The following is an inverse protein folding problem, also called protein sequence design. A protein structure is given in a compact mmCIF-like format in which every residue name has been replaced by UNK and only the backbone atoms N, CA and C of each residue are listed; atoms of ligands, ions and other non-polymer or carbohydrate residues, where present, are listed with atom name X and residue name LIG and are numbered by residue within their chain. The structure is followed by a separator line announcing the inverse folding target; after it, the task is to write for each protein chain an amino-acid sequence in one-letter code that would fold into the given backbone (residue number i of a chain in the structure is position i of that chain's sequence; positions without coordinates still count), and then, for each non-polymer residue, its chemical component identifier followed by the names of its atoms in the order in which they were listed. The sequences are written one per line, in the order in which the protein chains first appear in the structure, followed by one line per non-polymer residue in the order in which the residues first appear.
data_IF_110029315187
#
_entry.id   IF_110029315187
#
_cell.length_a   1.000
_cell.length_b   1.000
_cell.length_c   1.000
_cell.angle_alpha   90.00
_cell.angle_beta   90.00
_cell.angle_gamma   90.00
#
_symmetry.space_group_name_H-M   'P 1'
#
loop_
_entity.id
_entity.type
_entity.pdbx_description
1 polymer ?
#
# COMPACT_ATOMS: atom_id res chain seq x y z
N UNK A 1 103.00 8.60 1.98
CA UNK A 1 101.88 9.30 2.40
C UNK A 1 100.26 8.63 1.59
N UNK A 2 100.15 7.48 2.73
CA UNK A 2 98.69 6.87 1.89
C UNK A 2 97.65 6.31 3.17
N UNK A 3 98.07 6.13 4.37
CA UNK A 3 97.61 5.03 5.18
C UNK A 3 96.39 6.48 5.92
N UNK A 4 96.79 7.58 6.47
CA UNK A 4 95.99 8.53 7.21
C UNK A 4 95.15 9.19 6.30
N UNK A 5 94.82 9.37 4.69
CA UNK A 5 93.08 9.70 4.14
C UNK A 5 92.55 8.88 4.10
N UNK A 6 92.76 7.16 4.48
CA UNK A 6 91.67 6.09 4.06
C UNK A 6 90.98 6.18 5.40
N UNK A 7 91.71 6.67 6.53
CA UNK A 7 90.99 6.21 8.07
C UNK A 7 89.91 7.34 7.71
N UNK A 8 89.79 8.95 7.73
CA UNK A 8 89.13 9.82 7.66
C UNK A 8 88.10 9.72 7.07
N UNK A 9 87.93 8.76 5.44
CA UNK A 9 86.87 8.81 4.46
C UNK A 9 86.35 7.09 5.33
N UNK A 10 87.09 6.35 5.92
CA UNK A 10 86.39 5.56 6.29
C UNK A 10 85.50 6.04 7.57
N UNK A 11 85.95 6.93 8.80
CA UNK A 11 84.87 7.72 9.48
C UNK A 11 83.89 8.58 9.35
N UNK A 12 84.37 9.67 8.41
CA UNK A 12 83.12 10.26 7.71
C UNK A 12 82.00 9.21 6.90
N UNK A 13 82.23 8.05 6.60
CA UNK A 13 81.06 7.76 6.45
C UNK A 13 80.61 6.84 7.13
N UNK A 14 80.89 6.53 8.18
CA UNK A 14 80.02 5.70 9.37
C UNK A 14 79.15 6.62 9.69
N UNK A 15 79.42 8.25 10.05
CA UNK A 15 79.00 9.36 10.15
C UNK A 15 78.22 9.42 9.31
N UNK A 16 78.15 9.65 8.07
CA UNK A 16 76.87 9.75 7.34
C UNK A 16 75.88 8.85 7.41
N UNK A 17 76.32 7.61 7.70
CA UNK A 17 75.90 6.39 7.76
C UNK A 17 74.28 6.30 9.11
N UNK A 18 74.99 6.48 10.11
CA UNK A 18 74.24 7.18 11.28
C UNK A 18 73.59 7.93 11.18
N UNK A 19 74.04 9.26 10.77
CA UNK A 19 72.97 10.30 10.49
C UNK A 19 71.33 9.80 9.78
N UNK A 20 72.02 8.99 8.73
CA UNK A 20 70.86 8.75 7.85
C UNK A 20 69.82 7.97 8.57
N UNK A 21 70.77 7.29 9.62
CA UNK A 21 69.51 6.18 10.36
C UNK A 21 68.83 6.78 11.11
N UNK A 22 69.33 7.76 11.92
CA UNK A 22 68.91 8.76 12.88
C UNK A 22 67.55 9.40 12.22
N UNK A 23 67.79 10.28 11.19
CA UNK A 23 66.76 10.44 10.47
C UNK A 23 65.80 9.65 9.79
N UNK A 24 65.91 8.69 9.70
CA UNK A 24 64.72 7.34 9.07
C UNK A 24 64.50 7.24 10.39
N UNK A 25 65.35 6.82 11.37
CA UNK A 25 64.33 6.14 13.03
C UNK A 25 63.56 7.15 13.31
N UNK A 26 63.65 8.99 13.60
CA UNK A 26 63.08 9.86 13.57
C UNK A 26 61.54 9.80 12.82
N UNK A 27 61.72 10.09 11.16
CA UNK A 27 60.72 10.20 10.83
C UNK A 27 59.69 8.69 11.01
N UNK A 28 60.08 7.48 10.56
CA UNK A 28 59.41 6.12 11.42
C UNK A 28 58.69 6.40 12.68
N UNK A 29 59.42 7.26 13.41
CA UNK A 29 58.72 7.47 14.97
C UNK A 29 57.53 8.34 14.42
N UNK A 30 57.82 9.82 13.98
CA UNK A 30 57.05 10.40 13.49
C UNK A 30 55.79 10.39 12.63
N UNK A 31 55.97 9.26 11.83
CA UNK A 31 54.69 8.37 11.28
C UNK A 31 54.06 7.60 12.35
N UNK A 32 54.85 6.91 13.25
CA UNK A 32 53.64 6.13 13.74
C UNK A 32 53.16 6.58 15.15
N UNK A 33 53.62 8.14 15.26
CA UNK A 33 52.69 9.44 16.37
C UNK A 33 51.52 9.53 15.48
N UNK A 34 51.95 9.60 14.28
CA UNK A 34 50.94 10.23 13.52
C UNK A 34 49.61 9.45 12.89
N UNK A 35 50.20 8.22 13.19
CA UNK A 35 48.62 7.14 12.65
C UNK A 35 48.09 6.67 14.06
N UNK A 36 48.18 6.97 15.40
CA UNK A 36 47.65 6.48 16.41
C UNK A 36 47.03 7.30 17.18
N UNK A 37 46.44 8.67 16.33
CA UNK A 37 45.57 9.89 16.81
C UNK A 37 44.45 10.28 15.97
N UNK A 38 44.37 9.37 14.53
CA UNK A 38 43.06 9.09 13.93
C UNK A 38 42.47 8.74 14.86
N UNK A 39 41.45 9.44 16.09
CA UNK A 39 40.52 9.21 16.29
C UNK A 39 39.36 9.01 15.32
N UNK A 40 38.78 7.67 15.19
CA UNK A 40 37.84 7.45 13.93
C UNK A 40 36.71 8.10 15.08
N UNK A 41 36.14 9.35 14.29
CA UNK A 41 35.04 10.03 14.84
C UNK A 41 33.85 8.81 14.69
N UNK A 42 33.16 8.36 15.17
CA UNK A 42 32.11 7.01 15.46
C UNK A 42 31.17 7.96 14.34
N UNK A 43 30.95 7.43 13.49
CA UNK A 43 29.63 8.32 12.91
C UNK A 43 28.51 8.16 13.62
N UNK A 44 27.58 9.06 13.79
CA UNK A 44 26.36 8.89 14.85
C UNK A 44 25.60 8.10 14.49
N UNK A 45 25.15 6.97 15.48
CA UNK A 45 23.75 6.11 15.10
C UNK A 45 22.87 6.56 15.29
N UNK A 46 22.04 6.28 14.30
CA UNK A 46 20.28 7.25 14.74
C UNK A 46 19.27 5.98 14.31
N UNK A 47 18.34 6.24 15.66
CA UNK A 47 17.39 5.38 15.13
C UNK A 47 15.86 6.04 15.46
N UNK A 48 15.49 6.08 14.14
CA UNK A 48 13.86 6.71 14.11
C UNK A 48 14.17 8.36 13.85
N UNK A 49 15.20 8.85 13.39
CA UNK A 49 16.28 9.80 13.35
C UNK A 49 16.28 10.74 14.72
N UNK A 50 16.32 9.84 15.77
CA UNK A 50 17.06 10.39 16.86
C UNK A 50 18.28 9.68 17.12
N UNK A 51 19.01 10.51 17.79
CA UNK A 51 20.72 10.12 18.19
C UNK A 51 20.65 9.18 19.33
N UNK A 52 20.84 7.51 18.70
CA UNK A 52 20.71 6.03 19.38
C UNK A 52 21.97 6.27 20.36
N UNK A 53 22.87 7.11 19.81
CA UNK A 53 24.81 6.73 21.01
C UNK A 53 24.35 7.78 22.03
N UNK A 54 23.54 8.70 22.25
CA UNK A 54 23.36 9.66 23.79
C UNK A 54 21.72 9.63 24.28
N UNK A 55 21.21 8.25 23.96
CA UNK A 55 19.83 8.06 24.28
C UNK A 55 19.75 6.52 25.06
N UNK A 56 18.66 6.41 25.88
CA UNK A 56 18.68 5.16 26.04
C UNK A 56 17.00 4.84 25.75
N UNK A 57 17.20 3.68 24.81
CA UNK A 57 15.20 3.56 24.76
C UNK A 57 15.11 2.18 25.58
N UNK A 58 13.58 2.45 26.20
CA UNK A 58 13.15 1.74 27.22
C UNK A 58 11.62 1.14 26.65
N UNK A 59 11.05 -0.12 26.16
CA UNK A 59 10.32 -0.61 25.61
C UNK A 59 9.03 -0.79 26.81
N UNK A 60 7.51 -0.07 26.63
CA UNK A 60 6.49 -0.71 27.19
C UNK A 60 5.67 -0.86 26.53
N UNK A 61 4.78 -2.05 27.37
CA UNK A 61 3.44 -2.68 26.24
C UNK A 61 2.78 -2.11 27.48
N UNK A 62 1.68 -1.36 26.70
CA UNK A 62 0.23 -0.06 26.91
C UNK A 62 -0.30 -1.13 27.75
N UNK A 63 -1.18 -1.49 28.53
CA UNK A 63 -1.93 -2.25 29.63
C UNK A 63 -3.67 -2.12 29.43
N UNK A 64 -4.03 -2.34 29.51
CA UNK A 64 -5.90 -2.12 29.67
C UNK A 64 -5.79 -0.90 30.40
N UNK A 65 -6.36 -0.17 30.01
CA UNK A 65 -6.79 1.52 30.59
C UNK A 65 -5.57 2.20 31.46
N UNK A 66 -4.45 2.45 30.53
CA UNK A 66 -3.34 3.34 30.07
C UNK A 66 -3.52 4.12 29.19
N UNK A 67 -3.43 5.41 30.34
CA UNK A 67 -3.58 6.23 28.93
C UNK A 67 -2.48 7.28 28.27
N UNK A 68 -2.26 8.16 27.62
CA UNK A 68 -0.90 8.58 27.49
C UNK A 68 -0.31 9.35 28.88
N UNK A 69 -1.16 10.61 29.75
CA UNK A 69 -0.84 10.81 31.02
C UNK A 69 -0.58 9.71 31.81
N UNK A 70 -1.22 8.61 31.88
CA UNK A 70 -1.19 7.42 33.04
C UNK A 70 1.00 7.44 32.41
N UNK A 71 1.07 7.12 31.38
CA UNK A 71 2.22 6.33 30.59
C UNK A 71 3.29 7.61 31.31
N UNK A 72 3.49 8.79 31.12
CA UNK A 72 4.06 9.97 31.21
C UNK A 72 4.40 10.16 32.76
N UNK A 73 3.09 9.93 33.17
CA UNK A 73 2.93 10.64 34.96
C UNK A 73 4.01 9.20 35.70
N UNK A 74 3.87 7.65 34.74
CA UNK A 74 4.52 6.78 35.91
C UNK A 74 6.10 7.18 35.19
N UNK A 75 6.85 8.06 34.61
CA UNK A 75 7.94 8.62 34.60
C UNK A 75 8.47 9.92 34.87
N UNK A 76 7.58 10.52 35.60
CA UNK A 76 7.64 11.26 36.29
C UNK A 76 7.65 12.76 35.91
N UNK A 77 6.52 12.57 35.00
CA UNK A 77 6.32 13.96 34.42
C UNK A 77 5.13 14.30 34.65
N UNK A 78 5.58 15.65 35.33
CA UNK A 78 3.68 16.29 36.23
C UNK A 78 2.63 16.31 35.27
N UNK A 79 1.61 16.10 35.56
CA UNK A 79 0.23 16.16 35.66
C UNK A 79 0.13 18.01 34.14
N UNK A 80 0.75 18.86 34.71
CA UNK A 80 0.58 20.34 34.35
C UNK A 80 1.38 19.98 32.84
N UNK A 81 2.56 19.46 32.79
CA UNK A 81 3.73 19.38 31.75
C UNK A 81 2.67 18.04 30.58
N UNK A 82 2.04 16.99 31.18
CA UNK A 82 0.93 16.28 30.54
C UNK A 82 0.44 17.02 29.59
N UNK A 83 -0.58 17.90 30.38
CA UNK A 83 -1.37 18.89 29.89
C UNK A 83 -1.05 19.66 28.43
N UNK A 84 0.16 20.32 28.78
CA UNK A 84 0.79 21.85 27.54
C UNK A 84 1.32 20.26 26.37
N UNK A 85 1.79 19.33 27.03
CA UNK A 85 1.73 18.09 25.54
C UNK A 85 1.09 17.85 24.83
N UNK A 86 -0.02 17.39 25.58
CA UNK A 86 -1.57 16.87 25.00
C UNK A 86 -1.84 17.68 24.05
N UNK A 87 -2.23 19.36 25.05
CA UNK A 87 -2.61 20.32 24.01
C UNK A 87 -1.54 20.96 22.61
N UNK A 88 -0.37 20.67 22.67
CA UNK A 88 0.81 21.34 21.79
C UNK A 88 0.36 20.24 20.58
N UNK A 89 0.25 19.22 20.65
CA UNK A 89 0.33 18.29 19.71
C UNK A 89 -1.13 17.34 19.11
N UNK A 90 -1.82 18.13 20.07
CA UNK A 90 -3.45 17.64 18.95
C UNK A 90 -3.66 17.76 17.82
N UNK A 91 -3.16 18.47 16.74
CA UNK A 91 -3.11 19.41 15.73
C UNK A 91 -2.78 17.91 14.58
N UNK A 92 -1.71 17.03 15.18
CA UNK A 92 -0.94 16.47 14.44
C UNK A 92 -1.30 14.76 15.06
N UNK A 93 -0.98 14.62 16.45
CA UNK A 93 -0.97 13.62 17.10
C UNK A 93 -2.54 13.51 18.50
N UNK A 94 -3.76 12.82 18.20
CA UNK A 94 -4.91 13.00 19.03
C UNK A 94 -4.04 11.50 20.29
N UNK A 95 -3.53 11.86 21.04
CA UNK A 95 -3.13 11.11 22.41
C UNK A 95 -4.05 9.96 22.63
N UNK A 96 -5.80 10.44 22.78
CA UNK A 96 -6.68 9.09 23.36
C UNK A 96 -6.51 8.00 21.89
N UNK A 97 -5.80 8.01 20.99
CA UNK A 97 -5.09 6.68 20.03
C UNK A 97 -4.86 5.97 20.89
N UNK A 98 -4.32 6.46 21.60
CA UNK A 98 -3.33 5.01 22.26
C UNK A 98 -4.08 3.77 22.56
N UNK A 99 -3.36 2.54 22.10
CA UNK A 99 -4.17 1.60 22.22
C UNK A 99 -3.54 0.49 23.09
N UNK A 100 -3.83 -0.67 23.93
CA UNK A 100 -3.89 -1.15 24.44
C UNK A 100 -3.33 -2.46 23.82
N UNK A 101 -1.64 -3.16 24.60
CA UNK A 101 -1.44 -4.30 23.51
C UNK A 101 -0.13 -3.71 22.70
N UNK A 102 -0.34 -2.21 22.51
CA UNK A 102 0.75 -1.83 21.50
C UNK A 102 2.25 -1.51 22.36
N UNK A 103 3.21 -2.02 21.98
CA UNK A 103 4.39 -1.93 23.01
C UNK A 103 5.10 0.04 22.09
N UNK A 104 5.27 0.85 22.90
CA UNK A 104 5.75 2.20 22.92
C UNK A 104 6.74 1.99 23.68
N UNK A 105 7.84 3.39 23.32
CA UNK A 105 9.66 3.62 23.53
C UNK A 105 9.54 4.89 24.26
N UNK A 106 9.98 4.71 25.16
CA UNK A 106 10.57 6.08 25.48
C UNK A 106 12.29 6.07 25.34
N UNK A 107 12.43 7.29 25.04
CA UNK A 107 13.82 7.69 24.61
C UNK A 107 14.75 8.71 25.91
N UNK A 108 15.47 8.22 26.23
CA UNK A 108 15.88 9.28 27.83
C UNK A 108 17.45 9.47 27.55
N UNK A 109 17.15 11.00 27.42
CA UNK A 109 19.29 11.19 27.37
C UNK A 109 19.93 10.96 28.44
N UNK A 110 21.22 10.65 28.08
CA UNK A 110 22.48 10.06 29.47
C UNK A 110 22.47 10.79 30.83
N UNK A 111 22.18 11.76 30.98
CA UNK A 111 21.75 12.50 31.90
C UNK A 111 20.41 13.07 32.23
N UNK A 112 19.47 12.64 31.55
CA UNK A 112 17.81 13.15 32.59
C UNK A 112 17.86 11.80 32.93
N UNK A 113 16.59 12.21 34.24
CA UNK A 113 16.18 11.59 34.56
C UNK A 113 14.54 11.14 34.10
N UNK A 114 13.70 12.17 33.40
CA UNK A 114 12.93 12.12 32.61
C UNK A 114 13.05 11.99 30.64
N UNK A 115 12.10 11.03 30.47
CA UNK A 115 12.62 10.65 28.78
C UNK A 115 11.84 12.04 28.17
N UNK A 116 13.04 12.38 27.04
CA UNK A 116 12.98 13.18 25.98
C UNK A 116 11.72 13.14 25.15
N UNK A 117 11.48 12.09 24.95
CA UNK A 117 10.82 11.25 23.76
C UNK A 117 10.04 10.78 23.92
N UNK A 118 8.69 10.32 23.44
CA UNK A 118 7.89 9.56 23.69
C UNK A 118 7.65 8.73 21.91
N UNK A 119 7.70 7.88 21.56
CA UNK A 119 7.33 6.78 20.61
C UNK A 119 6.81 6.02 20.48
N UNK A 120 5.61 6.45 19.44
CA UNK A 120 4.26 4.92 19.41
C UNK A 120 4.45 4.86 18.00
N UNK A 121 4.55 3.20 17.54
CA UNK A 121 4.20 2.65 16.37
C UNK A 121 2.68 2.97 15.94
N UNK A 122 2.86 3.34 14.83
CA UNK A 122 1.16 3.58 13.64
C UNK A 122 1.10 2.08 13.28
N UNK A 123 2.37 1.84 12.35
CA UNK A 123 2.16 0.40 11.73
C UNK A 123 3.57 -0.24 12.31
N UNK A 124 3.74 -1.06 11.47
CA UNK A 124 5.36 -1.94 11.10
C UNK A 124 6.53 -1.04 11.10
N UNK A 125 6.00 0.11 9.71
CA UNK A 125 7.18 0.80 9.31
C UNK A 125 6.53 2.77 9.84
N UNK A 126 5.39 3.03 10.60
CA UNK A 126 5.31 4.23 10.87
C UNK A 126 5.22 4.44 12.39
N UNK A 127 5.86 5.89 12.37
CA UNK A 127 5.94 5.79 14.24
C UNK A 127 6.04 7.34 14.27
N UNK A 128 5.07 7.54 15.23
CA UNK A 128 5.53 8.94 16.11
C UNK A 128 5.89 9.37 17.09
N UNK A 129 6.87 10.38 16.90
CA UNK A 129 7.81 10.67 17.64
C UNK A 129 7.48 12.29 18.89
N UNK A 130 6.89 12.22 19.51
CA UNK A 130 6.58 13.42 20.35
C UNK A 130 7.65 13.68 21.18
N UNK A 131 8.12 14.88 21.23
CA UNK A 131 8.73 15.33 22.12
C UNK A 131 8.39 16.12 23.14
N UNK A 132 9.16 15.68 24.46
CA UNK A 132 8.32 15.61 25.93
C UNK A 132 8.76 17.05 26.65
N UNK A 133 10.48 17.28 26.23
CA UNK A 133 11.08 18.16 27.26
C UNK A 133 11.57 19.60 26.42
N UNK A 134 12.86 19.96 25.90
CA UNK A 134 12.73 21.25 25.45
C UNK A 134 11.81 21.58 24.11
N UNK A 135 11.49 20.98 23.61
CA UNK A 135 10.50 20.95 22.24
C UNK A 135 9.75 19.81 21.83
N UNK A 136 8.30 20.22 22.46
CA UNK A 136 7.45 19.75 22.52
C UNK A 136 6.57 19.80 20.80
N UNK A 137 6.65 18.64 20.63
CA UNK A 137 6.53 18.17 18.67
C UNK A 137 5.50 17.08 18.89
N UNK A 138 5.25 16.75 17.95
CA UNK A 138 4.52 15.38 17.49
C UNK A 138 5.33 15.36 15.86
N UNK A 139 6.17 14.39 15.37
CA UNK A 139 6.31 14.04 14.00
C UNK A 139 5.95 12.39 13.50
N UNK A 140 5.48 12.47 12.17
CA UNK A 140 5.95 11.20 11.63
C UNK A 140 6.69 10.40 11.30
N UNK A 141 7.18 9.14 11.13
CA UNK A 141 8.59 9.39 10.78
C UNK A 141 8.37 7.49 10.34
N UNK A 142 8.76 7.33 9.23
CA UNK A 142 8.93 6.14 8.56
C UNK A 142 10.17 5.19 8.22
N UNK A 143 10.31 4.04 9.08
CA UNK A 143 10.97 3.53 8.33
C UNK A 143 11.73 2.99 7.29
N UNK A 144 12.48 3.20 6.25
CA UNK A 144 13.05 2.83 4.81
C UNK A 144 12.14 1.03 4.63
N UNK A 145 11.30 0.91 3.95
CA UNK A 145 11.17 -0.34 3.27
C UNK A 145 11.68 -0.77 1.95
N UNK A 146 12.51 -1.68 2.33
CA UNK A 146 13.22 -2.77 1.26
C UNK A 146 12.20 -3.18 0.36
N UNK A 147 12.16 -3.50 -1.02
CA UNK A 147 11.21 -3.73 -1.74
C UNK A 147 11.84 -5.74 -1.85
N UNK A 148 11.32 -6.17 -2.12
CA UNK A 148 12.28 -8.17 -2.48
C UNK A 148 11.12 -8.53 -3.41
N UNK A 149 11.71 -8.68 -4.92
CA UNK A 149 11.21 -9.81 -5.91
C UNK A 149 11.64 -11.11 -5.22
N UNK A 150 10.03 -12.02 -5.32
CA UNK A 150 9.88 -13.43 -5.29
C UNK A 150 9.18 -13.99 -6.26
N UNK A 151 9.51 -15.21 -6.40
CA UNK A 151 8.77 -15.87 -7.54
C UNK A 151 8.59 -17.58 -6.49
N UNK A 152 7.54 -18.18 -6.74
CA UNK A 152 7.02 -19.39 -6.57
C UNK A 152 6.29 -20.02 -7.40
N UNK A 153 6.33 -21.05 -7.42
CA UNK A 153 5.74 -21.77 -8.78
C UNK A 153 4.85 -23.01 -7.78
N UNK A 154 3.91 -24.36 -7.99
CA UNK A 154 3.41 -24.96 -7.64
C UNK A 154 1.89 -25.33 -7.82
N UNK A 155 1.76 -27.09 -7.75
CA UNK A 155 0.54 -27.35 -7.91
C UNK A 155 -0.65 -27.39 -7.60
N UNK A 156 -1.78 -27.35 -7.64
CA UNK A 156 -3.06 -27.31 -7.00
C UNK A 156 -3.81 -28.85 -6.71
N UNK A 157 -3.71 -29.32 -5.48
CA UNK A 157 -4.19 -30.65 -5.18
C UNK A 157 -5.12 -30.42 -4.41
N UNK A 158 -5.42 -29.51 -4.06
CA UNK A 158 -6.60 -28.92 -2.93
C UNK A 158 -7.05 -27.46 -3.35
N UNK A 159 -6.75 -26.66 -2.34
CA UNK A 159 -7.55 -25.31 -2.48
C UNK A 159 -6.35 -24.09 -2.63
N UNK A 160 -6.21 -23.25 -3.91
CA UNK A 160 -5.21 -22.13 -3.95
C UNK A 160 -3.98 -21.80 -2.76
N UNK A 161 -5.30 -21.36 -1.37
CA UNK A 161 -4.42 -20.57 -0.69
C UNK A 161 -3.50 -21.85 0.14
N UNK A 162 -3.86 -23.15 0.11
CA UNK A 162 -3.18 -23.86 1.00
C UNK A 162 -1.44 -24.71 -0.15
N UNK A 163 -2.01 -24.33 -1.33
CA UNK A 163 -0.63 -24.79 -2.57
C UNK A 163 0.29 -23.71 -2.56
N UNK A 164 -0.67 -22.52 -2.33
CA UNK A 164 0.57 -21.01 -2.31
C UNK A 164 1.37 -21.10 -1.06
N UNK A 165 0.59 -21.38 -0.38
CA UNK A 165 0.94 -21.78 1.72
C UNK A 165 2.37 -22.40 1.29
N UNK A 166 1.74 -23.76 0.90
CA UNK A 166 3.30 -24.70 0.85
C UNK A 166 4.62 -24.78 -0.27
N UNK A 167 4.08 -23.79 -1.53
CA UNK A 167 5.55 -22.66 -2.36
C UNK A 167 5.93 -21.76 -1.75
N UNK A 168 5.50 -21.39 -0.21
CA UNK A 168 6.24 -20.47 1.08
C UNK A 168 5.56 -18.78 -0.05
N UNK A 169 4.42 -18.84 -0.23
CA UNK A 169 4.02 -17.60 -0.82
C UNK A 169 2.88 -17.36 0.75
N UNK A 170 2.40 -16.23 0.83
CA UNK A 170 1.47 -15.94 1.78
C UNK A 170 -0.35 -16.02 1.33
N UNK A 171 -0.95 -15.80 2.80
CA UNK A 171 -2.48 -15.81 2.28
C UNK A 171 -2.84 -14.19 1.34
N UNK A 172 -2.52 -13.56 1.27
CA UNK A 172 -1.80 -12.12 1.06
C UNK A 172 -2.26 -12.25 -0.49
N UNK A 173 -0.73 -13.18 -1.07
CA UNK A 173 -0.74 -13.32 -2.37
C UNK A 173 -1.88 -14.54 -3.03
N UNK A 174 -2.41 -15.55 -2.32
CA UNK A 174 -3.07 -16.17 -2.93
C UNK A 174 -4.37 -15.15 -3.34
N UNK A 175 -4.97 -14.45 -2.00
CA UNK A 175 -6.11 -13.66 -2.45
C UNK A 175 -5.89 -12.70 -3.49
N UNK A 176 -4.38 -12.04 -3.54
CA UNK A 176 -4.32 -11.30 -4.55
C UNK A 176 -4.50 -12.09 -5.79
N UNK A 177 -3.66 -13.32 -6.60
CA UNK A 177 -3.86 -13.89 -7.42
C UNK A 177 -5.78 -14.05 -7.68
N UNK A 178 -6.84 -14.48 -6.49
CA UNK A 178 -7.70 -14.78 -6.79
C UNK A 178 -8.55 -13.62 -7.83
N UNK A 179 -7.77 -12.05 -7.18
CA UNK A 179 -8.13 -10.78 -7.47
C UNK A 179 -7.71 -10.81 -9.26
N UNK A 180 -6.96 -11.06 -9.49
CA UNK A 180 -6.25 -11.33 -10.97
C UNK A 180 -6.96 -11.91 -11.65
N UNK A 181 -7.14 -13.02 -11.44
CA UNK A 181 -8.53 -14.40 -12.49
C UNK A 181 -10.11 -14.55 -11.46
N UNK A 182 -10.52 -13.37 -11.25
CA UNK A 182 -11.53 -13.50 -10.86
C UNK A 182 -12.66 -13.71 -11.83
N UNK A 183 -12.26 -12.97 -13.04
CA UNK A 183 -13.17 -13.16 -13.95
C UNK A 183 -12.91 -14.21 -15.28
N UNK A 184 -11.72 -14.72 -15.01
CA UNK A 184 -11.43 -15.08 -15.98
C UNK A 184 -11.43 -16.96 -16.00
N UNK A 185 -11.65 -16.89 -14.43
CA UNK A 185 -11.25 -18.49 -14.08
C UNK A 185 -12.46 -18.50 -12.67
N UNK A 186 -13.10 -19.51 -12.85
CA UNK A 186 -14.19 -20.07 -11.75
C UNK A 186 -13.45 -20.69 -10.65
N UNK A 187 -12.84 -19.99 -9.58
CA UNK A 187 -12.22 -21.10 -8.63
C UNK A 187 -12.87 -21.94 -7.93
N UNK A 188 -14.39 -22.30 -7.70
CA UNK A 188 -14.81 -22.96 -7.57
C UNK A 188 -14.94 -24.68 -8.25
N UNK A 189 -13.65 -24.27 -9.21
CA UNK A 189 -13.71 -25.51 -10.74
C UNK A 189 -12.37 -25.86 -10.86
N UNK A 190 -11.60 -25.52 -9.71
CA UNK A 190 -10.45 -25.54 -10.16
C UNK A 190 -9.84 -26.98 -9.75
N UNK A 191 -9.32 -27.82 -10.25
CA UNK A 191 -8.65 -29.11 -10.43
C UNK A 191 -7.64 -29.65 -9.74
N UNK A 192 -7.22 -30.57 -9.06
CA UNK A 192 -6.10 -31.22 -8.64
C UNK A 192 -5.76 -31.17 -10.14
N UNK A 193 -4.07 -31.51 -10.42
CA UNK A 193 -2.98 -30.88 -11.27
C UNK A 193 -3.30 -29.94 -11.86
N UNK A 194 -4.02 -28.39 -11.30
CA UNK A 194 -3.85 -27.49 -11.54
C UNK A 194 -2.52 -26.82 -11.32
N UNK A 195 -1.95 -25.87 -11.94
CA UNK A 195 -0.66 -25.10 -11.62
C UNK A 195 -0.83 -23.55 -11.58
N UNK A 196 -0.30 -23.07 -10.63
CA UNK A 196 0.17 -21.65 -10.52
C UNK A 196 2.11 -21.59 -10.91
N UNK A 197 2.28 -20.27 -11.89
CA UNK A 197 3.33 -19.93 -11.22
C UNK A 197 3.27 -18.11 -11.16
N UNK A 198 4.16 -17.63 -10.29
CA UNK A 198 4.20 -15.84 -9.53
C UNK A 198 5.15 -15.51 -9.07
N UNK A 199 5.58 -14.19 -10.34
CA UNK A 199 6.76 -13.00 -9.83
C UNK A 199 5.76 -11.91 -8.92
N UNK A 200 6.30 -11.86 -7.76
CA UNK A 200 6.09 -10.62 -6.72
C UNK A 200 7.14 -9.67 -6.16
N UNK A 201 6.48 -8.92 -5.79
CA UNK A 201 7.06 -7.77 -4.70
C UNK A 201 6.72 -7.77 -3.45
N UNK A 202 7.54 -8.04 -2.46
CA UNK A 202 7.06 -8.10 -1.13
C UNK A 202 7.51 -6.75 -0.10
N UNK A 203 7.33 -6.30 0.91
CA UNK A 203 7.81 -5.49 1.75
C UNK A 203 8.43 -5.52 2.53
N UNK A 204 9.52 -5.26 3.53
CA UNK A 204 10.69 -5.59 4.78
C UNK A 204 10.88 -4.16 4.88
N UNK A 205 10.84 -4.05 6.68
CA UNK A 205 11.40 -3.52 7.11
C UNK A 205 12.60 -3.63 7.90
N UNK A 206 13.82 -3.44 8.47
CA UNK A 206 15.03 -3.85 9.31
C UNK A 206 15.46 -5.38 8.70
N UNK A 207 15.18 -5.20 7.83
CA UNK A 207 15.81 -6.24 6.67
C UNK A 207 14.83 -8.06 7.02
N UNK A 208 14.44 -7.48 8.29
CA UNK A 208 13.48 -9.51 8.38
C UNK A 208 12.08 -9.25 8.58
N UNK A 209 11.82 -8.04 9.16
CA UNK A 209 10.11 -7.77 9.33
C UNK A 209 9.37 -7.78 7.73
N UNK A 210 8.59 -8.90 7.84
CA UNK A 210 7.40 -8.56 6.55
C UNK A 210 6.49 -7.82 6.97
N UNK A 211 6.37 -6.74 5.56
CA UNK A 211 5.56 -5.89 6.08
C UNK A 211 3.99 -6.40 5.72
N UNK A 212 4.26 -6.77 3.92
CA UNK A 212 3.10 -7.20 3.25
C UNK A 212 3.18 -7.52 1.55
N UNK A 213 2.66 -7.90 0.68
CA UNK A 213 2.45 -8.09 -0.68
C UNK A 213 2.46 -6.43 -0.88
N UNK A 214 3.56 -6.59 -1.96
CA UNK A 214 3.49 -5.07 -3.02
C UNK A 214 2.64 -5.00 -4.11
N UNK A 215 2.85 -6.32 -4.88
CA UNK A 215 2.55 -6.05 -5.81
C UNK A 215 2.63 -7.62 -6.84
N UNK A 216 1.96 -7.96 -7.43
CA UNK A 216 2.07 -8.79 -8.53
C UNK A 216 2.71 -8.82 -10.01
N UNK A 217 4.02 -8.87 -10.18
CA UNK A 217 4.97 -8.85 -11.48
C UNK A 217 3.91 -9.26 -12.60
N UNK A 218 4.20 -10.33 -12.41
CA UNK A 218 3.56 -11.92 -13.41
C UNK A 218 2.98 -12.82 -12.63
N UNK A 219 1.98 -13.40 -13.22
CA UNK A 219 1.75 -14.34 -13.19
C UNK A 219 1.01 -15.71 -14.27
N UNK A 220 0.87 -16.88 -14.15
CA UNK A 220 0.29 -17.70 -14.63
C UNK A 220 -0.19 -18.70 -13.85
N UNK A 221 -1.68 -19.14 -14.24
CA UNK A 221 -2.45 -20.45 -13.72
C UNK A 221 -2.77 -20.89 -14.53
N UNK A 222 -2.41 -22.36 -14.75
CA UNK A 222 -3.04 -23.57 -15.60
C UNK A 222 -3.89 -23.71 -14.97
N UNK A 223 -5.00 -24.25 -15.42
CA UNK A 223 -5.80 -24.53 -15.65
C UNK A 223 -6.90 -25.39 -16.37
N UNK A 224 -7.23 -26.62 -16.27
CA UNK A 224 -7.52 -27.74 -17.22
C UNK A 224 -6.79 -27.98 -18.67
N UNK A 225 -5.18 -27.74 -18.29
CA UNK A 225 -4.39 -27.67 -19.52
C UNK A 225 -3.93 -26.48 -19.96
N UNK A 226 -5.08 -25.14 -20.00
CA UNK A 226 -4.80 -24.13 -20.84
C UNK A 226 -4.11 -22.94 -19.67
N UNK A 227 -3.25 -22.19 -20.32
CA UNK A 227 -2.48 -21.09 -19.40
C UNK A 227 -2.96 -19.55 -19.38
N UNK A 228 -3.27 -19.36 -18.16
CA UNK A 228 -4.16 -18.00 -18.03
C UNK A 228 -2.94 -17.09 -17.49
N UNK A 229 -1.84 -16.51 -18.61
CA UNK A 229 -0.82 -15.26 -18.30
C UNK A 229 -1.34 -14.11 -17.10
N UNK A 230 -1.28 -13.30 -16.55
CA UNK A 230 -1.61 -11.86 -16.52
C UNK A 230 -0.52 -11.15 -15.75
N UNK A 231 -0.20 -9.93 -17.07
CA UNK A 231 0.91 -8.87 -16.65
C UNK A 231 0.31 -7.33 -15.96
N UNK A 232 0.73 -6.83 -15.26
CA UNK A 232 0.38 -5.66 -14.79
C UNK A 232 0.60 -4.40 -16.04
N UNK A 233 -0.11 -3.68 -16.57
CA UNK A 233 -0.02 -2.38 -17.29
C UNK A 233 -1.27 -1.58 -16.90
N UNK A 234 -0.58 -0.23 -17.32
CA UNK A 234 -1.84 1.03 -16.65
C UNK A 234 -2.31 1.34 -17.78
N UNK A 235 -3.84 1.09 -17.61
CA UNK A 235 -4.95 1.51 -18.19
C UNK A 235 -4.72 3.03 -18.33
N UNK A 236 -5.76 3.64 -19.77
CA UNK A 236 -5.73 5.24 -19.87
C UNK A 236 -5.94 5.65 -18.90
N UNK A 237 -6.58 5.25 -17.93
CA UNK A 237 -7.16 6.24 -16.74
C UNK A 237 -6.10 6.07 -15.69
N UNK A 238 -4.96 5.52 -15.59
CA UNK A 238 -3.85 5.95 -15.14
C UNK A 238 -3.71 5.15 -13.89
N UNK A 239 -4.71 3.33 -13.93
CA UNK A 239 -5.04 2.57 -12.58
C UNK A 239 -4.00 1.23 -13.74
N UNK A 240 -3.06 0.69 -13.11
CA UNK A 240 -3.03 -0.53 -13.17
C UNK A 240 -4.07 -1.71 -13.14
N UNK A 241 -3.83 -2.14 -14.48
CA UNK A 241 -4.70 -3.30 -14.83
C UNK A 241 -4.13 -4.47 -15.36
N UNK A 242 -4.44 -6.32 -14.86
CA UNK A 242 -3.88 -7.07 -15.77
C UNK A 242 -4.06 -7.74 -17.00
N UNK A 243 -2.99 -7.56 -18.19
CA UNK A 243 -3.14 -7.58 -19.52
C UNK A 243 -3.17 -9.73 -19.95
N UNK A 244 -3.56 -10.29 -20.79
CA UNK A 244 -3.07 -11.41 -21.24
C UNK A 244 -1.76 -11.25 -21.89
N UNK A 245 -1.31 -11.85 -22.76
CA UNK A 245 0.31 -12.06 -23.92
C UNK A 245 -0.50 -11.60 -24.89
N UNK A 246 -1.82 -11.73 -25.68
CA UNK A 246 -2.42 -10.29 -26.49
C UNK A 246 -2.54 -9.06 -26.23
N UNK A 247 -2.12 -8.32 -24.96
CA UNK A 247 -2.68 -7.46 -24.13
C UNK A 247 -4.36 -6.96 -24.08
N UNK A 248 -5.26 -8.65 -23.75
CA UNK A 248 -6.50 -8.50 -24.01
C UNK A 248 -6.69 -8.67 -21.90
N UNK A 249 -7.41 -7.24 -21.67
CA UNK A 249 -7.63 -7.40 -20.20
C UNK A 249 -8.48 -8.06 -19.57
N UNK A 250 -7.74 -8.82 -18.29
CA UNK A 250 -8.37 -10.14 -18.18
C UNK A 250 -9.46 -9.64 -16.99
N UNK A 251 -10.01 -8.27 -16.69
CA UNK A 251 -11.42 -7.98 -16.19
C UNK A 251 -12.17 -7.98 -17.44
N UNK A 252 -13.41 -7.85 -16.54
CA UNK A 252 -14.70 -7.77 -17.14
C UNK A 252 -15.07 -6.27 -17.43
N UNK A 253 -15.47 -5.64 -18.25
CA UNK A 253 -15.71 -4.42 -18.31
C UNK A 253 -16.42 -3.96 -17.66
N UNK A 254 -17.41 -4.11 -17.05
CA UNK A 254 -18.28 -4.13 -15.49
C UNK A 254 -19.06 -5.53 -14.59
N UNK A 255 -18.68 -4.72 -13.48
CA UNK A 255 -19.34 -5.64 -12.41
C UNK A 255 -20.90 -5.68 -12.97
N UNK A 256 -21.51 -7.15 -12.65
CA UNK A 256 -23.05 -7.63 -13.00
C UNK A 256 -23.56 -6.41 -11.89
N UNK A 257 -23.15 -6.44 -10.81
CA UNK A 257 -24.34 -5.69 -9.77
C UNK A 257 -23.43 -4.85 -9.33
N UNK A 258 -23.83 -3.36 -8.51
CA UNK A 258 -22.92 -2.46 -7.97
C UNK A 258 -22.98 -2.81 -6.81
N UNK A 259 -23.53 -4.23 -5.81
CA UNK A 259 -23.69 -4.27 -4.23
C UNK A 259 -23.47 -5.96 -4.46
N UNK A 260 -23.69 -6.19 -3.42
CA UNK A 260 -24.07 -7.85 -3.22
C UNK A 260 -25.53 -7.60 -2.46
N UNK A 261 -26.09 -8.33 -2.62
CA UNK A 261 -27.51 -7.54 -3.22
C UNK A 261 -28.36 -9.05 -2.76
N UNK A 262 -29.42 -8.48 -1.93
CA UNK A 262 -30.50 -9.39 -1.48
C UNK A 262 -31.41 -10.38 -3.10
N UNK A 263 -32.17 -9.41 -3.58
CA UNK A 263 -32.54 -9.52 -4.80
C UNK A 263 -32.89 -8.47 -5.84
N UNK A 264 -33.32 -8.53 -6.85
CA UNK A 264 -33.31 -7.88 -7.95
C UNK A 264 -35.18 -7.41 -7.19
N UNK A 265 -35.44 -6.18 -6.93
CA UNK A 265 -37.27 -5.77 -6.24
C UNK A 265 -37.62 -4.97 -7.68
N UNK A 266 -36.80 -4.54 -8.11
CA UNK A 266 -37.43 -4.23 -9.58
C UNK A 266 -36.45 -3.98 -10.68
N UNK A 267 -36.94 -4.40 -12.07
CA UNK A 267 -36.26 -4.16 -13.42
C UNK A 267 -36.52 -2.93 -13.92
N UNK A 268 -35.35 -2.88 -15.27
CA UNK A 268 -35.91 -2.11 -16.07
C UNK A 268 -36.90 -2.39 -16.80
N UNK A 269 -37.77 -0.97 -17.02
CA UNK A 269 -39.23 -1.29 -17.61
C UNK A 269 -39.44 0.07 -18.26
N UNK A 270 -39.77 -0.11 -19.41
CA UNK A 270 -40.55 1.53 -20.32
C UNK A 270 -41.38 1.56 -19.75
N UNK A 271 -42.14 0.85 -19.22
CA UNK A 271 -43.62 1.55 -18.53
C UNK A 271 -44.12 0.41 -17.09
N UNK A 272 -44.01 0.88 -16.37
CA UNK A 272 -44.88 0.63 -14.56
C UNK A 272 -45.63 1.47 -14.06
N UNK A 273 -46.52 1.03 -13.29
CA UNK A 273 -47.38 1.84 -11.97
C UNK A 273 -46.00 1.98 -10.94
N UNK A 274 -45.94 3.65 -10.58
CA UNK A 274 -44.84 3.97 -9.74
C UNK A 274 -45.46 4.16 -8.22
N UNK A 275 -44.48 3.00 -7.28
CA UNK A 275 -45.25 2.93 -6.32
C UNK A 275 -45.69 4.02 -5.29
N UNK A 276 -44.75 5.46 -5.70
CA UNK A 276 -44.93 6.42 -4.45
C UNK A 276 -45.79 7.73 -5.22
N UNK A 277 -45.35 7.67 -6.84
CA UNK A 277 -46.49 8.48 -7.01
C UNK A 277 -47.52 8.30 -7.89
N UNK A 278 -48.03 6.89 -7.54
CA UNK A 278 -49.34 6.56 -8.01
C UNK A 278 -49.72 6.72 -9.37
N UNK A 279 -49.01 6.84 -10.56
CA UNK A 279 -49.11 6.91 -11.84
C UNK A 279 -48.07 5.76 -12.89
N UNK A 280 -48.42 6.18 -14.09
CA UNK A 280 -47.44 4.73 -14.81
C UNK A 280 -46.87 6.04 -15.11
N UNK A 281 -45.10 5.47 -15.74
CA UNK A 281 -43.83 5.61 -15.66
C UNK A 281 -43.31 4.82 -16.24
N UNK A 282 -42.15 5.22 -16.67
CA UNK A 282 -40.88 4.59 -16.84
C UNK A 282 -39.95 4.05 -15.83
N UNK A 283 -39.60 3.37 -15.03
CA UNK A 283 -38.26 2.65 -14.61
C UNK A 283 -36.96 2.45 -15.27
N UNK A 284 -36.13 3.25 -15.75
CA UNK A 284 -34.71 3.40 -16.34
C UNK A 284 -33.77 3.33 -15.63
N UNK A 285 -34.03 2.33 -14.68
CA UNK A 285 -32.58 1.34 -14.20
C UNK A 285 -33.18 0.07 -13.40
N UNK A 286 -32.29 0.00 -13.16
CA UNK A 286 -32.42 -1.76 -12.17
C UNK A 286 -32.28 -1.37 -10.62
N UNK A 287 -33.51 -1.61 -9.75
CA UNK A 287 -33.60 -2.03 -8.61
C UNK A 287 -32.99 -2.72 -7.47
N UNK A 288 -31.96 -2.84 -7.06
CA UNK A 288 -31.01 -3.74 -5.81
C UNK A 288 -31.57 -3.97 -4.51
N UNK A 289 -32.59 -4.49 -3.98
CA UNK A 289 -32.56 -4.44 -2.51
C UNK A 289 -31.75 -5.16 -1.95
N UNK A 290 -30.97 -4.03 -1.04
CA UNK A 290 -30.20 -4.30 0.62
C UNK A 290 -30.47 -4.07 1.76
N UNK A 291 -30.06 -4.04 2.66
CA UNK A 291 -29.89 -3.71 4.33
C UNK A 291 -29.22 -2.17 4.04
N UNK A 292 -29.95 -0.98 4.63
CA UNK A 292 -29.31 0.18 4.17
C UNK A 292 -27.67 0.25 4.93
N UNK A 293 -26.26 0.61 4.76
CA UNK A 293 -25.36 0.88 4.90
C UNK A 293 -25.00 0.21 3.69
N UNK A 294 -24.96 -1.47 3.31
CA UNK A 294 -24.76 -1.82 2.36
C UNK A 294 -23.75 -1.22 1.25
N UNK A 295 -22.20 -1.60 1.26
CA UNK A 295 -21.68 -0.66 0.36
C UNK A 295 -22.04 -0.71 -1.28
N UNK A 296 -22.40 0.45 -1.50
CA UNK A 296 -22.86 0.53 -3.15
C UNK A 296 -20.71 0.80 -3.66
N UNK A 297 -20.68 -0.07 -4.98
CA UNK A 297 -19.47 -0.47 -5.76
C UNK A 297 -19.50 0.68 -6.86
N UNK A 298 -18.86 1.04 -7.46
CA UNK A 298 -18.52 1.42 -8.75
C UNK A 298 -18.32 0.25 -9.77
N UNK A 299 -19.09 -0.36 -10.62
CA UNK A 299 -19.51 -1.20 -11.61
C UNK A 299 -18.11 -1.58 -12.56
N UNK A 300 -17.46 -0.05 -12.81
CA UNK A 300 -16.65 -0.19 -13.78
C UNK A 300 -15.18 1.13 -13.16
N UNK A 301 -14.04 0.94 -13.49
CA UNK A 301 -13.30 2.18 -14.02
C UNK A 301 -14.17 3.80 -14.62
N UNK A 302 -13.92 4.93 -13.72
CA UNK A 302 -13.99 5.87 -14.20
C UNK A 302 -13.71 6.93 -13.63
N UNK A 303 -14.70 8.34 -14.25
CA UNK A 303 -14.03 9.46 -13.15
C UNK A 303 -15.63 9.42 -12.41
N UNK A 304 -15.85 10.01 -11.90
CA UNK A 304 -17.08 10.49 -10.76
C UNK A 304 -17.52 11.74 -11.17
N UNK A 305 -18.59 12.06 -12.23
CA UNK A 305 -19.24 13.34 -12.42
C UNK A 305 -20.55 14.15 -12.10
N UNK A 306 -20.98 13.52 -11.38
CA UNK A 306 -21.73 13.78 -10.16
C UNK A 306 -21.43 12.87 -8.74
N UNK A 307 -21.79 13.79 -8.03
CA UNK A 307 -22.08 13.17 -6.37
C UNK A 307 -22.65 14.31 -5.67
N UNK A 308 -23.76 14.36 -5.41
CA UNK A 308 -24.92 15.51 -5.38
C UNK A 308 -26.34 14.42 -4.29
N UNK A 309 -27.46 15.64 -3.92
CA UNK A 309 -28.22 15.16 -3.42
C UNK A 309 -29.84 15.96 -4.78
N UNK A 310 -30.42 14.86 -4.77
CA UNK A 310 -31.86 16.04 -5.68
C UNK A 310 -33.07 14.83 -4.87
N UNK A 311 -34.08 15.74 -4.94
CA UNK A 311 -35.32 15.54 -4.11
C UNK A 311 -35.89 13.97 -4.75
N UNK A 312 -35.57 13.76 -6.24
CA UNK A 312 -36.19 12.47 -6.94
C UNK A 312 -34.98 11.22 -6.55
N UNK A 313 -33.99 11.72 -6.62
CA UNK A 313 -33.01 11.37 -6.72
C UNK A 313 -32.17 10.42 -5.55
N UNK A 314 -32.60 11.00 -4.01
CA UNK A 314 -32.17 11.11 -3.01
C UNK A 314 -30.48 11.56 -2.80
N UNK A 315 -29.79 10.75 -2.03
CA UNK A 315 -28.12 10.88 -2.05
C UNK A 315 -27.61 10.21 -3.87
N UNK A 316 -26.73 11.02 -4.58
CA UNK A 316 -26.69 9.63 -5.57
C UNK A 316 -24.88 10.09 -6.92
N UNK A 317 -24.28 9.28 -7.16
CA UNK A 317 -23.15 9.13 -7.55
C UNK A 317 -22.95 8.69 -8.78
N UNK A 318 -22.87 9.46 -10.18
CA UNK A 318 -22.58 9.52 -11.22
C UNK A 318 -21.27 9.40 -11.84
N UNK A 319 -20.87 7.68 -12.67
CA UNK A 319 -19.53 7.57 -12.95
C UNK A 319 -19.53 7.75 -14.16
N UNK A 320 -18.72 8.40 -15.24
CA UNK A 320 -18.63 7.98 -16.63
C UNK A 320 -17.41 7.39 -16.82
N UNK A 321 -17.29 6.25 -17.58
CA UNK A 321 -16.12 5.62 -17.93
C UNK A 321 -15.49 5.36 -18.48
N UNK A 322 -16.51 5.84 -19.67
CA UNK A 322 -15.38 6.52 -21.11
C UNK A 322 -16.46 7.40 -22.13
N UNK A 323 -16.58 7.78 -23.20
CA UNK A 323 -17.30 8.43 -24.35
C UNK A 323 -18.39 7.77 -24.12
N UNK A 324 -18.75 6.39 -24.12
CA UNK A 324 -19.75 5.44 -24.12
C UNK A 324 -20.72 5.52 -23.28
N UNK A 325 -20.46 4.46 -21.94
CA UNK A 325 -20.48 4.42 -21.26
C UNK A 325 -20.63 5.53 -19.56
N UNK A 326 -22.45 5.83 -19.18
CA UNK A 326 -22.20 6.31 -17.76
C UNK A 326 -23.21 5.37 -16.75
N UNK A 327 -22.66 5.14 -15.59
CA UNK A 327 -23.47 4.29 -14.75
C UNK A 327 -23.94 5.64 -13.76
N UNK A 328 -25.18 5.52 -13.26
CA UNK A 328 -25.62 6.47 -11.65
C UNK A 328 -26.24 5.41 -10.50
N UNK A 329 -25.84 6.08 -9.32
CA UNK A 329 -26.55 4.58 -8.33
C UNK A 329 -27.38 5.92 -7.16
N UNK A 330 -28.52 5.31 -7.28
CA UNK A 330 -29.46 6.32 -6.31
C UNK A 330 -29.31 6.04 -4.97
N UNK A 331 -30.32 6.90 -4.52
CA UNK A 331 -30.99 6.52 -3.27
C UNK A 331 -29.99 6.29 -2.02
N UNK A 332 -29.21 6.56 -2.16
CA UNK A 332 -27.61 6.51 -0.67
C UNK A 332 -28.10 7.22 0.58
N UNK A 333 -27.61 6.16 1.74
CA UNK A 333 -27.90 7.07 2.73
C UNK A 333 -26.90 7.99 3.01
N UNK A 334 -25.78 7.75 2.29
CA UNK A 334 -24.44 8.68 2.47
C UNK A 334 -23.20 8.31 1.79
N UNK A 335 -22.91 9.11 0.70
CA UNK A 335 -22.27 9.28 -0.27
C UNK A 335 -20.74 9.14 0.75
N UNK A 336 -19.83 7.98 0.43
CA UNK A 336 -18.34 7.84 0.58
C UNK A 336 -17.96 9.14 1.18
N UNK A 337 -17.05 9.37 2.44
CA UNK A 337 -16.04 10.57 2.28
C UNK A 337 -14.87 10.24 1.09
N UNK A 338 -14.85 11.61 0.19
CA UNK A 338 -14.03 11.55 -0.62
C UNK A 338 -14.22 11.42 -2.00
N UNK A 339 -15.42 11.15 -2.33
CA UNK A 339 -16.41 10.70 -3.38
C UNK A 339 -16.67 12.23 -4.24
N UNK A 340 -16.75 12.99 -4.57
CA UNK A 340 -16.92 14.43 -5.32
C UNK A 340 -16.95 14.45 -6.87
N UNK A 341 -16.93 14.97 -7.57
CA UNK A 341 -16.65 15.52 -8.74
C UNK A 341 -15.47 15.60 -9.82
N UNK A 342 -14.99 14.87 -10.74
CA UNK A 342 -13.32 14.73 -10.87
C UNK A 342 -12.77 13.36 -10.13
N UNK A 343 -13.20 12.95 -9.21
CA UNK A 343 -12.55 12.10 -8.74
C UNK A 343 -12.62 10.46 -9.61
N UNK A 344 -11.10 10.02 -9.49
CA UNK A 344 -11.37 8.81 -10.49
C UNK A 344 -11.96 7.41 -9.69
N UNK A 345 -12.26 6.97 -10.07
CA UNK A 345 -12.69 5.10 -9.20
C UNK A 345 -12.62 4.14 -10.30
N UNK A 346 -11.70 3.55 -8.93
CA UNK A 346 -11.77 1.60 -10.10
C UNK A 346 -12.80 0.54 -9.81
N UNK A 347 -13.28 -0.01 -10.88
CA UNK A 347 -14.07 -0.78 -10.47
C UNK A 347 -14.01 -1.60 -9.05
N UNK A 348 -15.26 -2.05 -8.44
CA UNK A 348 -15.05 -2.34 -7.24
C UNK A 348 -14.84 -1.54 -6.12
N UNK A 349 -14.32 -0.28 -6.10
CA UNK A 349 -14.41 1.07 -5.47
C UNK A 349 -15.59 1.86 -4.58
N UNK A 350 -15.89 1.64 -3.67
CA UNK A 350 -16.33 1.77 -2.59
C UNK A 350 -17.27 3.12 -2.97
N UNK A 351 -18.05 3.93 -3.41
CA UNK A 351 -18.79 5.28 -3.88
C UNK A 351 -19.96 5.58 -2.73
N UNK A 352 -20.63 4.63 -2.00
CA UNK A 352 -21.42 4.81 -0.99
C UNK A 352 -22.10 4.17 -0.26
N UNK A 353 -23.55 4.04 0.25
CA UNK A 353 -23.61 3.11 1.02
C UNK A 353 -25.40 3.07 0.76
N UNK A 354 -26.02 2.08 0.45
CA UNK A 354 -27.68 2.22 0.59
C UNK A 354 -28.58 2.61 1.57
N UNK A 355 -29.37 2.92 1.05
CA UNK A 355 -30.46 4.01 1.62
C UNK A 355 -31.71 3.98 0.79
N UNK A 356 -32.97 4.71 1.92
CA UNK A 356 -33.84 5.11 1.55
C UNK A 356 -34.27 6.80 0.94
N UNK A 357 -32.97 7.25 0.27
CA UNK A 357 -33.16 8.97 0.24
C UNK A 357 -34.01 8.77 -1.13
N UNK A 358 -34.47 10.42 -0.85
CA UNK A 358 -35.39 10.95 -2.51
C UNK A 358 -36.71 10.10 -2.33
N UNK A 359 -36.65 9.35 -4.02
CA UNK A 359 -38.70 8.91 -4.01
C UNK A 359 -38.38 7.48 -4.14
N UNK A 360 -37.88 6.77 -2.53
CA UNK A 360 -37.52 5.49 -2.97
C UNK A 360 -39.25 4.50 -1.70
N UNK A 361 -39.09 3.74 -1.87
CA UNK A 361 -40.26 3.00 -0.72
C UNK A 361 -39.65 1.78 0.21
N UNK A 362 -38.00 1.94 0.22
CA UNK A 362 -37.43 1.41 0.96
C UNK A 362 -36.09 0.92 0.48
N UNK A 363 -34.71 0.33 1.44
CA UNK A 363 -33.55 0.45 1.03
C UNK A 363 -33.28 -0.39 -0.04
N UNK A 364 -32.69 0.55 -1.23
CA UNK A 364 -32.38 -0.21 -2.29
C UNK A 364 -31.19 0.58 -2.98
N UNK A 365 -30.80 0.08 -3.81
CA UNK A 365 -29.94 0.99 -4.70
C UNK A 365 -30.41 1.19 -6.20
N UNK A 366 -30.79 2.12 -6.93
CA UNK A 366 -31.89 2.07 -8.14
C UNK A 366 -30.20 2.48 -9.30
N UNK A 367 -30.01 1.39 -10.35
CA UNK A 367 -28.60 1.36 -10.95
C UNK A 367 -29.16 1.86 -11.82
N UNK A 368 -28.43 3.15 -12.67
CA UNK A 368 -29.13 3.22 -14.24
C UNK A 368 -27.46 2.80 -15.28
N UNK A 369 -27.75 2.50 -16.31
CA UNK A 369 -26.91 2.85 -17.41
C UNK A 369 -27.48 3.45 -18.37
N UNK A 370 -26.15 4.20 -18.85
CA UNK A 370 -26.81 4.66 -20.23
C UNK A 370 -25.59 4.09 -21.64
N UNK A 371 -25.68 4.10 -22.47
CA UNK A 371 -25.04 3.91 -23.41
C UNK A 371 -25.19 5.59 -24.63
N UNK A 372 -23.74 6.03 -24.81
CA UNK A 372 -24.24 6.93 -25.92
C UNK A 372 -25.17 8.01 -25.71
N UNK A 373 -25.18 8.44 -24.74
CA UNK A 373 -26.02 9.24 -23.59
C UNK A 373 -27.53 9.19 -23.23
N UNK A 374 -28.62 7.66 -23.74
CA UNK A 374 -29.30 6.92 -24.13
C UNK A 374 -29.04 6.26 -22.64
N UNK A 375 -30.18 6.03 -21.80
CA UNK A 375 -31.02 5.33 -20.84
C UNK A 375 -30.93 3.36 -21.23
N UNK A 376 -30.63 2.63 -20.64
CA UNK A 376 -30.36 0.90 -21.54
C UNK A 376 -31.00 0.68 -20.05
N UNK A 377 -31.44 -1.18 -20.51
CA UNK A 377 -31.32 -2.18 -19.70
C UNK A 377 -29.27 -2.67 -19.84
N UNK A 378 -29.39 -2.68 -18.59
CA UNK A 378 -28.06 -2.97 -18.72
C UNK A 378 -28.03 -4.69 -18.99
N UNK A 379 -29.20 -5.40 -18.37
CA UNK A 379 -28.72 -7.15 -18.79
C UNK A 379 -29.34 -7.35 -20.47
N UNK A 380 -29.54 -6.46 -21.43
CA UNK A 380 -29.84 -6.47 -22.67
C UNK A 380 -28.99 -6.08 -22.95
N UNK A 381 -27.67 -5.46 -23.03
CA UNK A 381 -26.74 -4.89 -23.47
C UNK A 381 -25.74 -5.86 -23.38
N UNK A 382 -24.98 -6.29 -24.60
CA UNK A 382 -24.12 -7.08 -24.78
C UNK A 382 -22.66 -5.92 -24.51
N UNK A 383 -22.32 -6.19 -23.22
CA UNK A 383 -21.10 -5.49 -22.88
C UNK A 383 -19.69 -5.83 -23.84
N UNK A 384 -19.23 -5.57 -23.90
CA UNK A 384 -17.84 -5.38 -24.50
C UNK A 384 -16.82 -5.82 -23.32
N UNK A 385 -16.08 -7.12 -23.94
CA UNK A 385 -14.64 -7.43 -23.00
C UNK A 385 -13.95 -6.17 -22.67
N UNK A 386 -13.46 -5.77 -22.27
CA UNK A 386 -11.86 -4.39 -21.72
C UNK A 386 -11.49 -4.43 -23.17
N UNK A 387 -11.61 -3.50 -23.77
CA UNK A 387 -10.51 -3.23 -24.67
C UNK A 387 -9.31 -3.62 -24.72
N UNK A 388 -8.75 -4.80 -25.77
CA UNK A 388 -7.21 -4.79 -25.98
C UNK A 388 -6.13 -3.90 -25.90
N UNK A 389 -5.36 -3.64 -25.35
CA UNK A 389 -3.86 -2.80 -26.06
C UNK A 389 -3.67 -2.81 -27.71
N UNK A 390 -3.70 -1.55 -28.25
CA UNK A 390 -3.51 -1.23 -29.55
C UNK A 390 -2.43 -0.02 -29.59
N UNK A 391 -1.79 -0.27 -30.95
CA UNK A 391 -0.56 0.58 -31.17
C UNK A 391 0.59 0.60 -30.43
N UNK A 392 0.96 1.88 -30.54
CA UNK A 392 2.68 2.55 -29.17
C UNK A 392 2.23 1.18 -28.26
N UNK A 393 1.23 1.36 -27.44
CA UNK A 393 1.10 0.74 -25.96
C UNK A 393 1.09 -0.98 -26.32
N UNK A 394 0.08 -1.26 -27.12
CA UNK A 394 0.76 -3.02 -26.86
C UNK A 394 2.19 -3.14 -27.89
N UNK A 395 2.96 -2.29 -28.31
CA UNK A 395 4.47 -2.84 -28.40
C UNK A 395 5.18 -2.54 -27.57
N UNK A 396 4.69 -1.08 -26.23
CA UNK A 396 5.61 -0.90 -25.13
C UNK A 396 5.72 -2.17 -24.08
N UNK A 397 3.95 -2.74 -24.53
CA UNK A 397 3.69 -3.32 -23.00
C UNK A 397 4.35 -4.67 -23.44
N UNK A 398 4.53 -5.57 -24.78
CA UNK A 398 4.87 -6.72 -25.24
C UNK A 398 6.47 -6.74 -25.29
N UNK A 399 7.37 -5.73 -25.45
CA UNK A 399 8.08 -5.57 -24.57
C UNK A 399 8.97 -5.62 -23.34
N UNK A 400 7.70 -5.13 -22.38
CA UNK A 400 7.84 -5.09 -20.89
C UNK A 400 7.67 -6.79 -20.34
N UNK A 401 6.06 -7.13 -21.28
CA UNK A 401 6.09 -8.58 -20.89
C UNK A 401 6.75 -9.54 -21.02
N UNK A 402 7.70 -9.29 -22.59
CA UNK A 402 8.49 -10.65 -22.77
C UNK A 402 9.36 -11.18 -21.86
N UNK A 403 10.11 -10.19 -21.11
CA UNK A 403 10.65 -10.19 -19.89
C UNK A 403 10.04 -11.34 -18.75
N UNK A 404 9.66 -10.41 -18.42
CA UNK A 404 8.79 -10.95 -17.27
C UNK A 404 8.11 -12.71 -17.55
N UNK A 405 7.81 -12.99 -18.92
CA UNK A 405 7.32 -13.86 -19.34
C UNK A 405 8.50 -14.78 -19.28
N UNK A 406 9.42 -14.71 -19.59
CA UNK A 406 10.51 -15.58 -19.48
C UNK A 406 11.15 -15.97 -18.43
N UNK A 407 10.85 -14.94 -17.69
CA UNK A 407 11.13 -15.18 -15.84
C UNK A 407 10.00 -16.75 -15.02
N UNK A 408 8.58 -15.86 -15.75
CA UNK A 408 7.89 -16.35 -15.50
C UNK A 408 7.60 -17.97 -15.42
N UNK A 409 7.71 -18.31 -16.80
CA UNK A 409 8.01 -19.36 -17.00
C UNK A 409 9.26 -20.47 -17.09
N UNK A 410 10.18 -19.71 -16.68
CA UNK A 410 11.37 -20.77 -15.98
C UNK A 410 11.52 -20.79 -14.87
N UNK A 411 9.82 -20.95 -14.00
CA UNK A 411 9.88 -21.61 -12.85
C UNK A 411 9.19 -22.84 -12.93
#
# INVERSE_FOLDING_TARGET
MGTKKIAWIAVASIFLVLIIWVISANEVQDATQIESTKQIEKEPSYYLTLPSDTLRFEQHQVKAGESFGALLGKRGISTRQIYQIAAAVEDDFNVRRIRAGVEVQFATGDSSLFPAYFIYPESKFEYWIIGLTDSIFAKKVEKHREVRQRAISGTIDDALYLSVGRAGGTQALAMSLVEVYAWSIDFFRLQKGDAFSVLYEEEYVDDTIYVGLKRILAANLTHVGNDFYAFPYENELGFNDYYDEDGRSLRKTFLRAPLNFTRISSRYSGRRFHPVQKRWKAHLGTDYAAPTGTPIMSTADGVIIAAKYTSANGNYVKVRHNSTYTTQYLHMSKIKPGIKNGVRVKQGDVIGYVGSTGLATGPHVCYRFWVNGKQVDPYKQKLPDAKPLEGERMDTYKSYMSSLKKELDAL
#
